data_IF_951067088772
#
_entry.id   IF_951067088772
#
_cell.length_a   1.000
_cell.length_b   1.000
_cell.length_c   1.000
_cell.angle_alpha   90.00
_cell.angle_beta   90.00
_cell.angle_gamma   90.00
#
_symmetry.space_group_name_H-M   'P 1'
#
loop_
_entity.id
_entity.type
_entity.pdbx_description
1 polymer ?
#
# COMPACT_ATOMS: atom_id res chain seq x y z
N UNK A 1 10.73 18.10 1.48
CA UNK A 1 11.10 16.72 1.69
C UNK A 1 10.57 15.20 0.99
N UNK A 2 11.23 14.20 0.60
CA UNK A 2 11.01 13.64 -0.24
C UNK A 2 10.52 12.51 0.80
N UNK A 3 9.36 12.16 -0.43
CA UNK A 3 8.05 10.90 -0.07
C UNK A 3 9.15 9.54 -0.17
N UNK A 4 8.96 9.14 0.84
CA UNK A 4 9.69 7.51 0.84
C UNK A 4 8.43 6.31 0.08
N UNK A 5 8.70 5.82 -0.89
CA UNK A 5 8.10 4.59 -0.90
C UNK A 5 8.02 3.43 0.48
N UNK A 6 6.62 2.84 0.71
CA UNK A 6 6.45 2.22 2.20
C UNK A 6 6.82 0.67 0.78
N UNK A 7 7.30 -0.27 1.87
CA UNK A 7 7.50 -1.65 1.35
C UNK A 7 6.35 -2.58 2.31
N UNK A 8 4.84 -3.05 2.13
CA UNK A 8 4.13 -3.69 2.81
C UNK A 8 4.01 -5.37 2.62
N UNK A 9 3.44 -6.11 3.65
CA UNK A 9 3.28 -7.22 3.49
C UNK A 9 1.48 -7.42 3.87
N UNK A 10 0.95 -7.47 3.16
CA UNK A 10 -0.64 -7.53 3.04
C UNK A 10 -1.55 -8.87 3.67
N UNK A 11 -2.56 -8.44 4.76
CA UNK A 11 -2.93 -9.68 5.38
C UNK A 11 -4.66 -9.42 5.53
N UNK A 12 -5.07 -10.03 5.66
CA UNK A 12 -6.64 -10.26 5.78
C UNK A 12 -7.34 -8.66 5.93
N UNK A 13 -6.72 -8.90 7.61
CA UNK A 13 -7.17 -7.69 8.43
C UNK A 13 -6.32 -6.47 8.49
N UNK A 14 -5.00 -6.40 8.01
CA UNK A 14 -4.07 -5.56 8.18
C UNK A 14 -3.33 -5.64 7.40
N UNK A 15 -1.97 -4.92 7.28
CA UNK A 15 -0.62 -5.52 6.74
C UNK A 15 0.50 -4.71 7.75
N UNK A 16 1.89 -5.82 7.40
CA UNK A 16 2.97 -5.45 8.10
C UNK A 16 3.74 -4.29 6.93
N UNK A 17 4.82 -3.70 7.57
CA UNK A 17 5.41 -2.78 7.30
C UNK A 17 7.26 -3.37 7.47
N UNK A 18 7.56 -3.86 6.14
CA UNK A 18 8.77 -4.43 5.82
C UNK A 18 9.78 -2.97 5.79
N UNK A 19 9.22 -2.12 5.34
CA UNK A 19 10.21 -0.73 5.42
C UNK A 19 9.25 0.29 5.40
N UNK A 20 9.96 0.99 6.16
CA UNK A 20 9.20 2.41 6.71
C UNK A 20 8.79 3.41 5.03
N UNK A 21 7.49 3.91 5.22
CA UNK A 21 7.09 5.38 4.37
C UNK A 21 6.04 5.43 4.16
N UNK A 22 5.90 6.49 3.60
CA UNK A 22 4.66 7.06 3.41
C UNK A 22 3.47 7.09 2.59
N UNK A 23 3.50 6.05 1.76
CA UNK A 23 2.76 5.68 0.47
C UNK A 23 3.11 4.48 -0.04
N UNK A 24 2.20 3.97 -0.30
CA UNK A 24 2.18 3.03 -1.71
C UNK A 24 1.43 3.29 -3.19
N UNK A 25 1.91 2.20 -3.95
CA UNK A 25 1.49 2.64 -5.37
C UNK A 25 0.64 1.92 -5.44
N UNK A 26 -0.93 2.05 -6.32
CA UNK A 26 -2.01 1.46 -6.77
C UNK A 26 -1.18 0.70 -7.43
N UNK A 27 -1.50 -0.93 -8.35
CA UNK A 27 -0.70 -1.80 -8.90
C UNK A 27 -1.99 -1.73 -10.03
N UNK A 28 -3.12 -1.09 -10.01
CA UNK A 28 -3.82 -0.90 -11.41
C UNK A 28 -3.36 0.57 -11.89
N UNK A 29 -3.92 1.55 -11.38
CA UNK A 29 -3.48 2.73 -11.84
C UNK A 29 -2.35 3.80 -11.56
N UNK A 30 -1.47 3.34 -10.83
CA UNK A 30 -0.25 3.73 -10.40
C UNK A 30 -0.35 5.07 -9.49
N UNK A 31 -1.68 5.50 -8.70
CA UNK A 31 -1.41 6.11 -8.13
C UNK A 31 -0.85 6.22 -6.56
N UNK A 32 -0.65 7.21 -6.28
CA UNK A 32 0.14 7.02 -4.35
C UNK A 32 -1.53 7.06 -3.74
N UNK A 33 -0.89 6.19 -3.12
CA UNK A 33 -1.95 5.87 -1.71
C UNK A 33 -1.21 5.76 -0.22
N UNK A 34 -2.06 6.92 0.52
CA UNK A 34 -1.03 7.40 1.86
C UNK A 34 -1.33 5.93 2.56
N UNK A 35 -0.67 5.68 3.18
CA UNK A 35 -0.80 4.85 4.57
C UNK A 35 -2.28 4.73 5.54
N UNK A 36 -2.62 5.83 5.63
CA UNK A 36 -3.81 6.37 6.63
C UNK A 36 -4.54 6.23 5.56
N UNK A 37 -4.80 6.06 3.89
CA UNK A 37 -6.01 6.25 3.46
C UNK A 37 -6.06 4.67 2.72
N UNK A 38 -5.28 3.43 3.25
CA UNK A 38 -4.80 2.67 2.10
C UNK A 38 -6.10 1.87 3.22
N UNK A 39 -6.98 1.03 2.38
CA UNK A 39 -8.10 0.67 2.62
C UNK A 39 -8.17 -0.83 1.62
N UNK A 40 -8.07 -0.75 1.06
CA UNK A 40 -7.93 -1.81 -0.72
C UNK A 40 -6.55 -2.53 -0.62
N UNK A 41 -6.92 -3.44 -0.69
CA UNK A 41 -5.39 -4.19 -1.28
C UNK A 41 -5.85 -5.87 -1.41
N UNK A 42 -5.13 -6.40 -2.20
CA UNK A 42 -4.93 -8.02 -2.81
C UNK A 42 -3.85 -8.87 -1.75
N UNK A 43 -4.35 -9.82 -0.90
CA UNK A 43 -3.40 -10.69 -0.02
C UNK A 43 -2.73 -11.89 -0.53
N UNK A 44 -3.32 -12.16 -1.99
CA UNK A 44 -2.60 -13.68 -2.77
C UNK A 44 -1.53 -12.94 -3.87
N UNK A 45 -2.06 -11.62 -4.09
CA UNK A 45 -1.22 -10.91 -5.14
C UNK A 45 -0.19 -9.71 -4.18
N UNK A 46 -0.47 -9.12 -3.23
CA UNK A 46 0.48 -8.21 -2.92
C UNK A 46 -0.25 -7.50 -2.91
N UNK A 47 -0.87 -6.74 -3.76
CA UNK A 47 -1.01 -5.21 -4.62
C UNK A 47 -1.76 -4.36 -3.52
N UNK A 48 -1.33 -3.14 -3.61
CA UNK A 48 -2.80 -2.28 -3.11
C UNK A 48 -3.32 -1.94 -4.09
N UNK A 49 -4.67 -0.92 -3.76
CA UNK A 49 -5.58 -0.50 -4.68
C UNK A 49 -6.24 0.81 -4.18
N UNK A 50 -6.34 1.44 -4.78
CA UNK A 50 -6.46 3.24 -4.60
C UNK A 50 -8.17 3.17 -4.14
N UNK A 51 -8.92 2.81 -5.03
CA UNK A 51 -9.95 2.03 -4.50
C UNK A 51 -10.70 0.62 -4.94
N UNK A 52 -12.03 0.09 -4.86
CA UNK A 52 -12.23 -0.94 -5.10
C UNK A 52 -12.58 -1.41 -6.55
#
# INVERSE_FOLDING_TARGET
>A
MIKKKAKLIFKHNSFDIVEAGEYVLCSISGKEIALENLNYWNVDLQEAYYSP
#
